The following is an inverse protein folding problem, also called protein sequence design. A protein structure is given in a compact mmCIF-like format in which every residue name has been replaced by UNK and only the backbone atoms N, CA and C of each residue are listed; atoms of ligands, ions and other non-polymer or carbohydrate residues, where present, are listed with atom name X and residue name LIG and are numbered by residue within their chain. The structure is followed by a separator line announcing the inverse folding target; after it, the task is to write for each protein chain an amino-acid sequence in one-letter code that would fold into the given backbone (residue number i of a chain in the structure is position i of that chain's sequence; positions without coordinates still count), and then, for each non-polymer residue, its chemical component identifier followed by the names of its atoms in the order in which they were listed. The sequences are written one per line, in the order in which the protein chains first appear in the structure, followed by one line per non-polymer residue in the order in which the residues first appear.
data_IF_626095719130
#
_entry.id   IF_626095719130
#
_cell.length_a   1.000
_cell.length_b   1.000
_cell.length_c   1.000
_cell.angle_alpha   90.00
_cell.angle_beta   90.00
_cell.angle_gamma   90.00
#
_symmetry.space_group_name_H-M   'P 1'
#
loop_
_entity.id
_entity.type
_entity.pdbx_description
1 polymer ?
#
# COMPACT_ATOMS: atom_id res chain seq x y z
N UNK A 1 5.60 -14.64 24.77
CA UNK A 1 5.08 -15.11 24.86
C UNK A 1 3.80 -14.59 23.79
N UNK A 2 3.99 -13.77 22.63
CA UNK A 2 3.27 -13.13 21.97
C UNK A 2 2.63 -14.11 20.88
N UNK A 3 3.07 -15.43 20.88
CA UNK A 3 1.90 -16.30 20.17
C UNK A 3 1.25 -16.96 20.65
N UNK A 4 0.83 -16.73 22.04
CA UNK A 4 -0.16 -17.47 22.48
C UNK A 4 -1.63 -16.05 22.46
N UNK A 5 -1.14 -15.16 22.08
CA UNK A 5 -2.05 -14.21 22.65
C UNK A 5 -3.28 -14.09 21.18
N UNK A 6 -2.62 -14.48 20.04
CA UNK A 6 -3.25 -14.26 19.16
C UNK A 6 -4.30 -15.38 18.28
N UNK A 7 -4.21 -16.68 19.59
CA UNK A 7 -4.91 -17.84 19.02
C UNK A 7 -6.33 -17.67 19.34
N UNK A 8 -6.86 -16.88 19.62
CA UNK A 8 -8.26 -16.73 19.83
C UNK A 8 -9.35 -15.61 19.16
N UNK A 9 -8.08 -14.84 18.78
CA UNK A 9 -8.74 -13.64 17.59
C UNK A 9 -9.57 -12.73 18.69
N UNK A 10 -8.92 -12.39 19.30
CA UNK A 10 -9.24 -11.38 20.75
C UNK A 10 -7.99 -10.07 20.52
N UNK A 11 -8.70 -8.73 20.68
CA UNK A 11 -7.76 -8.06 20.99
C UNK A 11 -6.81 -7.89 22.26
N UNK A 12 -5.22 -8.06 22.13
CA UNK A 12 -4.58 -8.32 22.96
C UNK A 12 -3.63 -6.85 22.97
N UNK A 13 -4.34 -5.74 22.42
CA UNK A 13 -3.58 -4.44 23.30
C UNK A 13 -3.15 -4.61 24.44
N UNK A 14 -3.93 -5.13 24.98
CA UNK A 14 -3.87 -4.74 26.75
C UNK A 14 -2.05 -5.54 27.43
N UNK A 15 -0.81 -5.89 26.52
CA UNK A 15 0.18 -6.80 27.23
C UNK A 15 1.17 -6.60 26.49
N UNK A 16 1.18 -5.26 25.49
CA UNK A 16 2.83 -5.11 24.34
C UNK A 16 3.95 -4.68 26.13
N UNK A 17 4.82 -5.66 25.90
CA UNK A 17 5.99 -5.38 26.85
C UNK A 17 7.07 -5.26 26.38
N UNK A 18 7.77 -4.11 26.57
CA UNK A 18 9.15 -3.45 25.95
C UNK A 18 10.13 -4.02 26.81
N UNK A 19 11.31 -4.60 26.14
CA UNK A 19 12.22 -5.44 27.44
C UNK A 19 13.05 -4.40 27.62
N UNK A 20 13.22 -3.40 28.86
CA UNK A 20 13.88 -2.43 29.14
C UNK A 20 14.97 -2.88 30.03
N UNK A 21 16.65 -3.01 30.11
CA UNK A 21 17.88 -3.38 31.32
C UNK A 21 17.35 -4.59 31.14
N UNK A 22 16.61 -5.65 30.69
CA UNK A 22 16.26 -6.94 30.95
C UNK A 22 15.32 -7.13 31.50
N UNK A 23 14.84 -6.59 32.31
CA UNK A 23 13.16 -6.48 32.33
C UNK A 23 12.26 -6.10 31.37
N UNK A 24 11.06 -6.93 31.56
CA UNK A 24 9.71 -6.42 30.60
C UNK A 24 9.21 -5.75 31.44
N UNK A 25 9.05 -4.50 31.14
CA UNK A 25 8.01 -3.10 31.31
C UNK A 25 6.55 -3.18 30.38
N UNK A 26 5.66 -2.91 30.60
CA UNK A 26 4.74 -2.54 29.69
C UNK A 26 4.80 -1.29 29.03
N UNK A 27 4.88 -1.61 27.78
CA UNK A 27 5.17 -0.78 26.35
C UNK A 27 4.10 0.33 26.80
N UNK A 28 4.34 1.34 26.06
CA UNK A 28 4.01 2.87 25.94
C UNK A 28 2.77 2.45 25.34
N UNK A 29 2.85 1.78 24.20
CA UNK A 29 1.47 1.42 23.96
C UNK A 29 0.46 0.82 24.35
N UNK A 30 0.80 0.56 25.74
CA UNK A 30 -0.78 -0.14 26.46
C UNK A 30 -1.68 1.34 26.51
N UNK A 31 -1.17 3.03 26.62
CA UNK A 31 -1.93 3.82 27.13
C UNK A 31 -2.64 4.32 26.08
N UNK A 32 -3.18 3.24 24.88
CA UNK A 32 -4.10 3.29 24.28
C UNK A 32 -4.68 2.17 24.06
N UNK A 33 -5.91 1.69 24.58
CA UNK A 33 -6.85 0.44 24.90
C UNK A 33 -7.62 0.25 23.37
N UNK A 34 -7.99 1.12 22.56
CA UNK A 34 -8.01 0.75 21.33
C UNK A 34 -7.29 0.33 19.94
N UNK A 35 -6.03 0.45 20.42
CA UNK A 35 -4.91 -0.29 19.72
C UNK A 35 -4.10 -1.23 19.90
N UNK A 36 -4.54 -2.12 18.83
CA UNK A 36 -3.76 -3.61 18.80
C UNK A 36 -2.34 -2.92 18.39
N UNK A 37 -1.47 -3.33 19.86
CA UNK A 37 0.18 -3.68 19.95
C UNK A 37 0.58 -4.04 18.65
N UNK A 38 2.12 -4.48 17.57
CA UNK A 38 2.35 -5.48 16.88
C UNK A 38 1.63 -5.70 15.85
N UNK A 39 0.64 -5.38 15.59
CA UNK A 39 -0.27 -5.88 14.57
C UNK A 39 0.81 -5.87 13.10
N UNK A 40 1.89 -4.85 12.85
CA UNK A 40 2.65 -5.13 11.62
C UNK A 40 3.91 -5.63 12.09
N UNK A 41 4.09 -6.23 13.50
CA UNK A 41 5.61 -7.09 13.25
C UNK A 41 5.39 -8.22 12.31
N UNK A 42 6.80 -8.88 11.87
CA UNK A 42 6.71 -9.73 10.70
C UNK A 42 6.46 -10.90 11.12
N UNK A 43 6.31 -11.35 12.80
CA UNK A 43 6.35 -12.03 13.04
C UNK A 43 5.28 -12.94 13.66
N UNK A 44 4.12 -11.67 13.74
CA UNK A 44 2.47 -11.23 13.81
C UNK A 44 2.03 -10.49 12.73
N UNK A 45 2.29 -10.87 11.80
CA UNK A 45 1.31 -9.27 10.59
C UNK A 45 0.10 -9.88 10.53
N UNK A 46 -0.87 -8.87 10.37
CA UNK A 46 -2.36 -8.70 10.38
C UNK A 46 -2.83 -9.05 8.78
N UNK A 47 -2.02 -8.91 8.17
CA UNK A 47 -1.97 -9.25 6.70
C UNK A 47 -1.55 -10.76 6.07
N UNK A 48 -1.48 -11.78 7.26
CA UNK A 48 -0.99 -13.37 7.02
C UNK A 48 -2.04 -13.91 6.32
N UNK A 49 -1.76 -14.69 4.96
CA UNK A 49 -2.39 -15.25 4.48
C UNK A 49 -3.42 -14.63 3.13
N UNK A 50 -2.73 -13.32 3.29
CA UNK A 50 -3.22 -11.88 2.18
C UNK A 50 -2.61 -12.47 0.86
N UNK A 51 -3.34 -11.70 -0.21
CA UNK A 51 -2.42 -11.58 -1.57
C UNK A 51 -1.22 -11.24 -1.28
N UNK A 52 -0.87 -10.55 -0.32
CA UNK A 52 0.35 -9.97 -0.14
C UNK A 52 1.27 -10.38 0.15
N UNK A 53 1.29 -11.74 0.96
CA UNK A 53 1.91 -13.02 1.74
C UNK A 53 1.96 -13.65 0.59
N UNK A 54 1.72 -13.84 -0.31
CA UNK A 54 1.60 -14.97 -1.72
C UNK A 54 3.02 -15.03 -1.63
N UNK A 55 3.63 -16.23 -2.12
CA UNK A 55 4.98 -16.83 -2.47
C UNK A 55 4.85 -16.75 -4.19
N UNK A 56 6.24 -15.67 -4.68
CA UNK A 56 5.86 -15.30 -5.74
C UNK A 56 6.78 -16.30 -6.21
N UNK A 57 7.37 -17.27 -6.36
CA UNK A 57 8.57 -17.92 -6.81
C UNK A 57 8.24 -18.75 -7.85
N UNK A 58 7.13 -19.11 -8.02
CA UNK A 58 6.79 -19.87 -8.91
C UNK A 58 5.45 -19.08 -10.43
N UNK A 59 5.46 -17.78 -9.95
CA UNK A 59 4.77 -17.10 -10.53
C UNK A 59 5.21 -17.41 -12.16
N UNK A 60 3.82 -17.51 -13.05
CA UNK A 60 4.46 -17.76 -14.28
C UNK A 60 5.02 -16.60 -15.20
N UNK A 61 5.67 -16.17 -15.77
CA UNK A 61 6.36 -14.79 -16.46
C UNK A 61 5.43 -14.42 -17.72
N UNK A 62 5.27 -13.26 -17.98
CA UNK A 62 5.13 -12.54 -18.92
C UNK A 62 6.08 -12.74 -20.23
N UNK A 63 5.54 -13.39 -21.18
CA UNK A 63 6.62 -13.51 -22.27
C UNK A 63 7.46 -12.16 -22.60
N UNK A 64 7.19 -11.05 -22.22
CA UNK A 64 8.37 -9.66 -22.33
C UNK A 64 8.21 -9.61 -20.76
N UNK A 65 8.37 -10.55 -20.11
CA UNK A 65 9.27 -9.77 -18.81
C UNK A 65 10.48 -8.86 -18.69
N UNK A 66 11.23 -9.34 -19.48
CA UNK A 66 12.36 -8.71 -20.10
C UNK A 66 12.62 -7.31 -20.18
N UNK A 67 11.35 -7.34 -21.29
CA UNK A 67 11.37 -5.90 -22.23
C UNK A 67 10.59 -4.98 -20.69
N UNK A 68 9.58 -5.66 -19.71
CA UNK A 68 8.89 -5.01 -18.75
C UNK A 68 10.19 -4.46 -17.72
N UNK A 69 10.94 -5.48 -17.26
CA UNK A 69 12.35 -5.09 -16.23
C UNK A 69 13.22 -3.93 -16.77
N UNK A 70 13.64 -3.78 -18.44
CA UNK A 70 13.85 -2.66 -19.03
C UNK A 70 13.61 -1.35 -18.96
N UNK A 71 12.27 -1.37 -19.03
CA UNK A 71 11.13 -0.20 -18.68
C UNK A 71 11.15 -0.10 -17.87
N UNK A 72 11.37 -0.73 -16.38
CA UNK A 72 11.12 -0.64 -15.12
C UNK A 72 12.44 0.58 -15.23
N UNK A 73 13.53 -0.18 -15.28
CA UNK A 73 14.58 0.41 -14.97
C UNK A 73 14.79 1.85 -15.63
N UNK A 74 14.49 1.94 -17.41
CA UNK A 74 14.68 3.28 -18.07
C UNK A 74 13.94 4.29 -17.61
N UNK A 75 12.39 4.06 -16.82
CA UNK A 75 11.44 5.06 -16.18
C UNK A 75 11.28 5.28 -14.65
N UNK A 76 12.79 4.65 -13.96
CA UNK A 76 12.78 4.63 -12.52
C UNK A 76 13.26 6.15 -12.40
N UNK A 77 14.35 6.81 -13.05
CA UNK A 77 14.61 8.25 -13.17
C UNK A 77 13.20 9.24 -13.15
N UNK A 78 13.54 10.62 -12.87
CA UNK A 78 12.18 11.24 -13.62
C UNK A 78 11.85 10.96 -14.66
N UNK A 79 11.09 10.31 -15.38
CA UNK A 79 10.72 10.12 -16.73
C UNK A 79 10.74 11.55 -17.37
N UNK A 80 10.45 12.64 -16.82
CA UNK A 80 10.03 14.02 -17.79
C UNK A 80 11.53 14.68 -17.52
N UNK A 81 12.74 14.60 -16.37
CA UNK A 81 13.84 15.30 -16.59
C UNK A 81 13.81 16.43 -16.10
N UNK A 82 12.19 17.04 -15.73
CA UNK A 82 11.82 18.05 -15.59
C UNK A 82 12.13 19.42 -14.74
N UNK A 83 12.04 20.15 -14.60
CA UNK A 83 12.43 21.62 -13.90
C UNK A 83 12.03 21.45 -12.54
N UNK A 84 11.34 20.57 -12.12
CA UNK A 84 10.81 19.95 -10.74
C UNK A 84 12.58 19.59 -10.23
N UNK A 85 12.82 18.77 -10.72
CA UNK A 85 14.40 17.76 -10.50
C UNK A 85 14.91 19.26 -10.68
N UNK A 86 15.21 20.04 -11.66
CA UNK A 86 16.34 21.18 -11.31
C UNK A 86 15.83 22.15 -10.58
N UNK A 87 14.37 22.29 -9.90
CA UNK A 87 14.31 23.73 -9.19
C UNK A 87 14.36 23.09 -7.90
N UNK A 88 14.27 22.42 -7.60
CA UNK A 88 14.55 21.68 -6.00
C UNK A 88 15.80 21.63 -5.78
N UNK A 89 16.61 22.58 -5.10
CA UNK A 89 18.18 22.38 -4.53
C UNK A 89 17.59 21.65 -3.69
N UNK A 90 18.52 19.80 -3.36
CA UNK A 90 18.44 19.02 -2.37
C UNK A 90 17.15 18.30 -2.35
N UNK A 91 16.54 18.13 -3.32
CA UNK A 91 15.41 17.47 -3.24
C UNK A 91 14.82 16.02 -3.15
N UNK A 92 16.74 15.45 -3.70
CA UNK A 92 16.90 14.11 -3.40
C UNK A 92 16.09 13.28 -4.51
N UNK A 93 15.17 13.70 -5.46
CA UNK A 93 13.96 12.87 -6.46
C UNK A 93 15.00 13.02 -7.70
N UNK A 94 15.92 13.05 -8.26
CA UNK A 94 16.64 12.92 -8.81
C UNK A 94 17.25 11.02 -8.68
N UNK A 95 16.66 10.78 -7.76
CA UNK A 95 17.38 9.20 -7.61
C UNK A 95 16.39 8.61 -8.28
N UNK A 96 16.86 6.91 -8.67
CA UNK A 96 16.35 5.99 -9.18
C UNK A 96 15.14 5.42 -8.98
N UNK A 97 14.95 5.52 -8.02
CA UNK A 97 13.96 4.74 -7.39
C UNK A 97 14.22 5.52 -5.66
N UNK A 98 12.50 5.94 -4.83
CA UNK A 98 12.56 6.59 -3.75
C UNK A 98 11.63 5.57 -2.36
N UNK A 99 11.80 6.52 -1.75
CA UNK A 99 10.88 5.94 -0.36
C UNK A 99 9.63 7.08 -0.41
N UNK A 100 9.00 7.21 -0.30
CA UNK A 100 7.78 7.76 0.19
C UNK A 100 7.46 7.41 1.62
N UNK A 101 7.97 8.48 2.55
CA UNK A 101 7.72 8.06 4.29
C UNK A 101 7.27 8.98 4.96
N UNK A 102 6.44 8.92 6.24
CA UNK A 102 6.39 10.36 6.68
C UNK A 102 7.05 11.67 6.73
N UNK A 103 8.43 11.34 6.58
CA UNK A 103 9.14 12.12 7.20
C UNK A 103 9.80 12.92 5.53
N UNK A 104 9.25 12.10 4.53
CA UNK A 104 9.65 12.77 3.23
C UNK A 104 8.88 12.06 2.06
N UNK A 105 8.15 12.53 0.96
CA UNK A 105 7.80 12.05 0.31
C UNK A 105 5.78 12.60 0.63
N UNK A 106 4.81 11.86 -0.04
CA UNK A 106 3.58 11.97 0.02
C UNK A 106 2.16 11.30 0.43
N UNK A 107 2.36 10.02 -0.08
CA UNK A 107 2.01 8.75 -0.40
C UNK A 107 1.93 7.96 0.94
N UNK A 108 2.72 8.38 2.11
CA UNK A 108 2.50 7.48 3.24
C UNK A 108 1.00 7.80 3.82
N UNK A 109 1.03 6.09 4.86
CA UNK A 109 -0.53 6.28 4.80
C UNK A 109 -0.32 5.70 6.69
N UNK A 110 -1.35 6.81 7.31
CA UNK A 110 -1.50 6.46 8.75
C UNK A 110 -2.37 5.73 9.07
N UNK A 111 -1.57 4.22 9.80
CA UNK A 111 -2.65 3.20 9.54
C UNK A 111 -2.79 2.56 11.02
N UNK A 112 -4.19 2.40 11.35
CA UNK A 112 -4.75 2.08 12.79
C UNK A 112 -5.17 0.56 12.83
N UNK A 113 -4.88 -0.27 14.00
CA UNK A 113 -5.46 -1.38 14.02
C UNK A 113 -6.60 -1.15 14.93
N UNK A 114 -7.61 -1.51 15.17
CA UNK A 114 -8.31 -1.54 16.63
C UNK A 114 -9.62 -2.40 16.67
N UNK A 115 -10.29 -2.85 17.84
CA UNK A 115 -11.13 -4.00 17.89
C UNK A 115 -12.51 -3.22 18.39
N UNK A 116 -13.18 -3.09 17.83
CA UNK A 116 -14.68 -2.63 17.88
C UNK A 116 -15.59 -3.88 19.08
N UNK A 117 -15.22 -4.75 19.24
CA UNK A 117 -15.53 -5.64 20.38
C UNK A 117 -15.08 -5.10 21.65
N UNK A 118 -13.71 -4.76 21.60
CA UNK A 118 -13.45 -4.15 23.27
C UNK A 118 -14.07 -2.82 23.75
N UNK A 119 -14.60 -2.99 24.84
CA UNK A 119 -15.21 -2.24 25.42
C UNK A 119 -14.93 -0.72 25.74
N UNK A 120 -13.57 -0.65 25.62
CA UNK A 120 -12.53 0.69 26.04
C UNK A 120 -12.30 1.08 24.20
N UNK A 121 -13.17 1.06 23.01
CA UNK A 121 -12.86 1.33 21.74
C UNK A 121 -13.45 2.72 21.83
N UNK A 122 -12.71 3.88 21.38
CA UNK A 122 -13.09 4.70 21.07
C UNK A 122 -13.51 4.96 19.77
N UNK A 123 -14.53 6.24 19.04
CA UNK A 123 -15.40 6.22 17.72
C UNK A 123 -14.97 7.58 17.45
N UNK A 124 -14.81 7.90 16.21
CA UNK A 124 -15.04 9.04 15.22
C UNK A 124 -15.97 8.98 14.44
N UNK A 125 -16.72 10.31 14.05
CA UNK A 125 -17.61 10.55 13.21
C UNK A 125 -16.93 10.69 11.62
N UNK A 126 -17.10 10.13 10.68
CA UNK A 126 -16.03 10.21 9.62
C UNK A 126 -17.46 10.76 8.07
N UNK A 127 -17.05 11.77 7.71
CA UNK A 127 -17.82 11.89 6.34
C UNK A 127 -16.96 12.27 5.63
N UNK A 128 -16.92 11.14 4.43
CA UNK A 128 -16.37 10.84 3.59
C UNK A 128 -17.12 10.87 1.65
N UNK A 129 -16.56 12.20 1.53
CA UNK A 129 -17.09 12.54 0.15
C UNK A 129 -17.53 11.37 -0.68
N UNK A 130 -16.56 10.69 -1.40
CA UNK A 130 -17.14 9.86 -2.53
C UNK A 130 -16.08 8.30 -2.31
N UNK A 131 -17.18 7.43 -2.42
CA UNK A 131 -15.77 6.19 -2.50
C UNK A 131 -14.99 5.81 -3.50
N UNK A 132 -13.52 5.40 -3.63
CA UNK A 132 -13.02 5.12 -4.77
C UNK A 132 -13.58 4.99 -6.30
N UNK A 133 -14.31 3.97 -5.98
CA UNK A 133 -14.89 3.05 -7.16
C UNK A 133 -15.70 3.91 -8.10
N UNK A 134 -16.63 4.85 -7.17
CA UNK A 134 -17.48 5.88 -8.17
C UNK A 134 -15.95 7.19 -8.70
N UNK A 135 -15.31 7.29 -8.10
CA UNK A 135 -14.07 8.38 -8.67
C UNK A 135 -13.16 8.03 -10.11
N UNK A 136 -13.57 6.35 -10.18
CA UNK A 136 -12.74 5.76 -11.45
C UNK A 136 -13.81 5.20 -12.58
N UNK A 137 -15.42 5.80 -12.02
CA UNK A 137 -16.62 5.38 -12.67
C UNK A 137 -16.82 3.70 -13.00
N UNK A 138 -16.26 3.23 -11.49
CA UNK A 138 -16.66 1.71 -11.40
C UNK A 138 -18.17 1.59 -11.02
N UNK A 139 -18.88 1.11 -12.30
CA UNK A 139 -19.99 0.61 -11.59
C UNK A 139 -20.49 -0.78 -10.87
N UNK A 140 -20.76 -0.27 -9.45
CA UNK A 140 -20.93 -0.93 -7.71
C UNK A 140 -22.36 -1.80 -8.11
N UNK A 141 -22.02 -2.27 -9.30
CA UNK A 141 -23.08 -3.33 -9.39
C UNK A 141 -23.20 -4.61 -8.54
N UNK A 142 -23.92 -4.59 -7.80
CA UNK A 142 -24.09 -5.51 -6.60
C UNK A 142 -23.88 -7.00 -7.12
N UNK A 143 -22.78 -7.60 -6.87
CA UNK A 143 -23.10 -9.24 -6.53
C UNK A 143 -23.86 -9.41 -5.95
N UNK A 144 -24.72 -11.24 -5.55
CA UNK A 144 -25.13 -11.54 -4.65
C UNK A 144 -24.78 -11.43 -3.38
N UNK A 145 -23.46 -11.10 -3.30
CA UNK A 145 -22.43 -11.47 -1.75
C UNK A 145 -22.24 -10.27 -1.37
N UNK A 146 -22.28 -9.16 -2.10
CA UNK A 146 -21.16 -7.74 -1.93
C UNK A 146 -22.42 -6.74 -2.04
N UNK A 147 -21.52 -5.24 -1.05
CA UNK A 147 -22.46 -4.10 -0.51
C UNK A 147 -22.92 -3.90 -1.68
N UNK A 148 -24.32 -3.12 -2.06
CA UNK A 148 -25.66 -3.24 -3.10
C UNK A 148 -25.37 -1.98 -3.24
N UNK A 149 -24.68 -1.36 -4.20
CA UNK A 149 -24.39 0.04 -4.78
C UNK A 149 -23.43 0.98 -3.28
N UNK A 150 -23.31 1.94 -4.45
CA UNK A 150 -22.99 3.76 -3.91
C UNK A 150 -23.38 3.82 -2.13
N UNK A 151 -24.64 3.75 -2.16
CA UNK A 151 -25.14 3.93 -0.65
C UNK A 151 -24.86 2.69 0.34
N UNK A 152 -24.39 1.69 0.06
CA UNK A 152 -24.17 0.60 0.61
C UNK A 152 -22.87 0.91 1.25
N UNK A 153 -21.59 1.38 -0.07
CA UNK A 153 -20.86 2.20 0.19
C UNK A 153 -20.52 3.09 1.15
N UNK A 154 -20.80 3.70 0.98
CA UNK A 154 -20.84 5.42 2.06
C UNK A 154 -21.87 4.63 3.55
N UNK A 155 -22.43 4.03 3.90
CA UNK A 155 -22.48 3.27 5.28
C UNK A 155 -21.45 2.98 5.87
N UNK A 156 -20.49 2.57 4.53
CA UNK A 156 -19.20 1.69 5.72
C UNK A 156 -18.35 2.89 6.16
N UNK A 157 -18.05 3.50 4.92
CA UNK A 157 -16.97 4.49 4.60
C UNK A 157 -16.88 5.88 5.87
N UNK A 158 -18.71 6.00 6.04
CA UNK A 158 -18.87 7.10 6.76
C UNK A 158 -19.73 6.68 7.91
N UNK A 159 -19.78 7.70 8.65
CA UNK A 159 -20.61 7.60 9.96
C UNK A 159 -19.56 7.31 11.17
N UNK A 160 -20.39 6.60 12.03
CA UNK A 160 -19.24 6.46 13.72
C UNK A 160 -18.71 4.99 13.02
N UNK A 161 -17.40 5.61 12.88
CA UNK A 161 -16.21 4.37 12.80
C UNK A 161 -15.37 4.15 14.45
N UNK A 162 -14.96 3.06 14.13
CA UNK A 162 -13.90 3.04 15.52
C UNK A 162 -12.36 3.25 15.23
N UNK A 163 -12.58 5.08 15.99
CA UNK A 163 -11.05 5.30 15.57
C UNK A 163 -10.11 5.62 17.16
N UNK A 164 -9.26 5.78 17.26
CA UNK A 164 -8.52 6.09 18.45
C UNK A 164 -8.64 7.76 18.89
N UNK A 165 -9.17 8.28 20.26
CA UNK A 165 -9.07 9.73 20.11
C UNK A 165 -7.97 10.41 19.89
N UNK A 166 -7.46 11.31 19.14
CA UNK A 166 -6.47 12.19 18.64
C UNK A 166 -5.81 11.64 17.53
N UNK A 167 -6.09 10.24 16.91
CA UNK A 167 -5.96 9.60 15.70
C UNK A 167 -5.66 11.03 14.68
N UNK A 168 -4.56 11.23 13.90
CA UNK A 168 -4.44 11.43 12.47
C UNK A 168 -4.00 10.84 11.72
N UNK A 169 -4.43 11.80 10.29
CA UNK A 169 -3.56 11.06 8.97
C UNK A 169 -2.32 11.28 8.85
N UNK A 170 -2.06 10.73 7.96
CA UNK A 170 -0.41 11.11 7.76
C UNK A 170 -0.82 12.55 7.57
N UNK A 171 0.81 13.14 8.30
CA UNK A 171 0.33 14.47 8.09
C UNK A 171 1.16 15.52 6.82
N UNK A 172 2.03 14.44 5.76
CA UNK A 172 2.27 15.10 3.95
C UNK A 172 1.22 14.32 3.41
N UNK A 173 1.61 15.53 1.78
CA UNK A 173 0.76 15.19 1.01
C UNK A 173 -0.72 14.52 0.96
N UNK A 174 -0.92 13.41 0.72
CA UNK A 174 -2.20 12.77 0.02
C UNK A 174 -3.13 12.59 1.56
N UNK A 175 -2.55 12.64 2.80
CA UNK A 175 -3.35 12.86 3.80
C UNK A 175 -4.07 11.30 4.41
N UNK A 176 -3.42 9.91 3.36
CA UNK A 176 -3.52 8.63 3.83
C UNK A 176 -4.24 8.51 5.27
N UNK A 177 -5.06 7.32 5.53
CA UNK A 177 -6.22 6.82 6.78
C UNK A 177 -6.21 5.96 6.65
N UNK A 178 -5.37 4.39 6.80
CA UNK A 178 -5.89 2.86 7.21
C UNK A 178 -6.51 2.83 8.63
N UNK A 179 -7.54 1.97 8.13
CA UNK A 179 -8.25 1.76 9.28
C UNK A 179 -8.48 0.28 9.59
N UNK A 180 -8.13 -0.60 10.01
CA UNK A 180 -8.54 -2.30 10.35
C UNK A 180 -8.96 -2.05 11.67
N UNK A 181 -10.42 -2.63 11.41
CA UNK A 181 -10.91 -2.86 13.23
C UNK A 181 -11.37 -4.49 12.41
N UNK A 182 -10.80 -5.59 13.51
CA UNK A 182 -10.62 -6.61 13.83
C UNK A 182 -11.81 -7.36 14.40
N UNK A 183 -12.32 -6.44 14.99
CA UNK A 183 -13.86 -6.97 15.46
C UNK A 183 -14.85 -7.04 14.80
N UNK A 184 -14.74 -6.63 13.65
CA UNK A 184 -15.96 -6.32 12.23
C UNK A 184 -15.38 -7.05 10.91
N UNK A 185 -13.68 -7.12 11.04
CA UNK A 185 -13.16 -7.56 9.94
C UNK A 185 -12.86 -6.70 8.48
N UNK A 186 -13.57 -5.34 9.07
CA UNK A 186 -13.56 -4.35 7.98
C UNK A 186 -12.43 -3.57 7.70
N UNK A 187 -11.73 -3.50 6.73
CA UNK A 187 -10.85 -2.64 6.64
C UNK A 187 -11.19 -1.56 6.17
N UNK A 188 -10.83 0.26 6.52
CA UNK A 188 -10.79 1.18 5.71
C UNK A 188 -10.18 1.52 5.32
N UNK A 189 -9.91 2.66 3.97
CA UNK A 189 -8.54 3.15 3.78
C UNK A 189 -9.67 4.42 3.01
N UNK A 190 -8.50 5.79 3.54
CA UNK A 190 -8.92 7.02 3.05
C UNK A 190 -7.89 7.88 2.55
N UNK A 191 -8.32 8.54 2.01
CA UNK A 191 -7.39 9.77 1.21
C UNK A 191 -8.06 11.19 1.38
N UNK A 192 -7.01 11.90 1.46
CA UNK A 192 -7.38 13.41 2.27
C UNK A 192 -8.07 13.87 2.82
N UNK A 193 -7.82 13.06 4.34
CA UNK A 193 -8.43 12.86 5.09
C UNK A 193 -8.19 14.31 6.53
N UNK A 194 -9.06 14.99 6.93
CA UNK A 194 -8.68 16.21 7.87
C UNK A 194 -9.56 16.01 8.93
N UNK A 195 -9.11 16.12 10.18
CA UNK A 195 -9.43 16.12 11.32
C UNK A 195 -8.33 15.59 12.48
N UNK A 196 -8.36 15.66 13.27
CA UNK A 196 -10.13 15.94 14.20
C UNK A 196 -10.41 16.94 14.18
N UNK A 197 -11.53 17.58 13.36
CA UNK A 197 -11.82 19.37 13.13
C UNK A 197 -12.48 19.69 14.40
N UNK A 198 -12.12 21.00 14.92
CA UNK A 198 -12.05 21.64 16.18
C UNK A 198 -13.31 21.57 16.77
N UNK A 199 -14.13 22.58 15.91
CA UNK A 199 -15.38 23.06 15.90
C UNK A 199 -16.58 22.45 15.44
N UNK A 200 -16.31 21.12 15.07
CA UNK A 200 -17.30 19.86 14.58
C UNK A 200 -17.17 19.07 15.63
N UNK A 201 -18.74 18.47 16.55
CA UNK A 201 -18.96 17.08 16.75
C UNK A 201 -19.55 16.07 15.98
N UNK A 202 -19.73 15.15 16.06
CA UNK A 202 -20.74 14.00 15.75
C UNK A 202 -21.71 14.19 16.12
N UNK A 203 -23.39 13.19 15.85
CA UNK A 203 -24.48 13.16 16.53
C UNK A 203 -24.38 13.00 18.36
N UNK A 204 -23.27 12.13 18.97
CA UNK A 204 -23.43 11.97 19.87
C UNK A 204 -22.31 12.85 20.87
N UNK A 205 -21.36 13.76 19.98
CA UNK A 205 -20.36 14.55 20.89
C UNK A 205 -18.88 13.77 20.30
N UNK A 206 -18.88 12.93 19.41
CA UNK A 206 -17.37 12.87 18.64
C UNK A 206 -16.51 13.42 18.15
N UNK A 207 -15.14 13.13 17.56
CA UNK A 207 -14.57 13.80 16.95
C UNK A 207 -14.77 13.29 15.66
N UNK A 208 -14.79 14.37 14.50
CA UNK A 208 -15.40 14.81 13.34
C UNK A 208 -14.13 14.65 12.31
N UNK A 209 -14.17 13.83 11.55
CA UNK A 209 -13.07 14.22 10.55
C UNK A 209 -13.66 13.83 8.99
N UNK A 210 -13.23 14.50 8.22
CA UNK A 210 -13.81 14.88 6.80
C UNK A 210 -12.71 13.42 5.50
N UNK A 211 -12.80 12.92 4.64
CA UNK A 211 -12.25 12.57 3.49
C UNK A 211 -12.55 12.52 2.44
N UNK A 212 -11.64 13.11 1.04
CA UNK A 212 -11.70 13.39 -0.37
C UNK A 212 -12.42 11.62 -0.27
N UNK A 213 -11.69 11.31 -0.67
CA UNK A 213 -12.53 9.56 -0.71
C UNK A 213 -11.99 8.29 0.19
N UNK A 214 -12.96 7.63 0.08
CA UNK A 214 -12.91 6.30 0.88
C UNK A 214 -13.20 4.89 0.07
N UNK A 215 -12.41 3.81 1.02
CA UNK A 215 -13.13 2.59 0.50
C UNK A 215 -12.43 1.23 1.42
N UNK A 216 -13.36 0.54 1.41
CA UNK A 216 -13.21 -0.68 2.36
C UNK A 216 -13.00 -1.98 1.80
N UNK A 217 -12.76 -2.88 2.65
CA UNK A 217 -12.86 -4.37 2.19
C UNK A 217 -13.55 -4.98 3.98
N UNK A 218 -14.43 -6.08 3.07
CA UNK A 218 -15.27 -6.60 4.63
C UNK A 218 -14.04 -8.30 4.42
N UNK A 219 -14.28 -8.44 5.79
CA UNK A 219 -13.80 -9.64 6.40
C UNK A 219 -12.23 -10.32 6.30
N UNK A 220 -11.89 -9.26 6.01
CA UNK A 220 -10.22 -9.18 5.60
C UNK A 220 -9.86 -9.55 3.95
N UNK A 221 -10.51 -8.97 3.37
CA UNK A 221 -10.59 -9.91 2.09
C UNK A 221 -8.91 -10.08 1.05
N UNK A 222 -7.97 -9.57 1.86
CA UNK A 222 -6.57 -9.94 1.24
C UNK A 222 -6.17 -11.12 2.06
N UNK A 223 -6.89 -11.40 3.22
CA UNK A 223 -6.35 -12.75 4.12
C UNK A 223 -6.39 -14.73 3.37
N UNK A 224 -7.65 -14.41 2.81
CA UNK A 224 -7.58 -15.84 2.24
C UNK A 224 -7.45 -15.74 0.98
N UNK A 225 -6.59 -15.92 0.14
CA UNK A 225 -5.53 -16.33 -0.68
C UNK A 225 -6.77 -17.33 -2.09
N UNK A 226 -7.70 -18.36 -1.33
CA UNK A 226 -8.32 -19.51 -1.90
C UNK A 226 -9.46 -19.12 -2.67
N UNK A 227 -9.09 -19.04 -3.99
CA UNK A 227 -9.75 -18.42 -5.23
C UNK A 227 -11.04 -18.92 -5.29
N UNK A 228 -11.34 -20.09 -4.24
CA UNK A 228 -13.26 -20.15 -3.67
C UNK A 228 -13.67 -19.32 -2.83
N UNK A 229 -13.01 -18.90 -2.26
CA UNK A 229 -13.84 -17.75 -1.08
C UNK A 229 -13.73 -16.26 -1.62
N UNK A 230 -15.20 -16.39 -1.74
CA UNK A 230 -15.71 -14.61 -2.14
C UNK A 230 -15.00 -13.87 -1.32
N UNK A 231 -14.91 -13.88 -0.14
CA UNK A 231 -14.31 -13.12 0.92
C UNK A 231 -12.75 -12.15 0.54
N UNK A 232 -11.93 -12.82 0.12
CA UNK A 232 -10.74 -12.51 -0.41
C UNK A 232 -10.43 -11.43 -1.71
N UNK A 233 -12.22 -11.32 -2.18
CA UNK A 233 -11.89 -10.59 -3.49
C UNK A 233 -12.98 -9.16 -2.99
N UNK A 234 -13.48 -9.19 -2.10
CA UNK A 234 -14.51 -7.68 -1.26
C UNK A 234 -13.40 -7.20 -1.21
N UNK A 235 -13.30 -5.91 -2.15
CA UNK A 235 -12.66 -4.52 -1.92
C UNK A 235 -13.54 -3.74 -2.80
N UNK A 236 -13.35 -2.22 -2.00
CA UNK A 236 -13.99 -1.25 -3.15
C UNK A 236 -12.94 -0.88 -3.60
N UNK A 237 -13.24 0.80 -3.89
CA UNK A 237 -12.17 1.40 -4.41
C UNK A 237 -11.02 2.21 -2.58
N UNK A 238 -9.82 2.16 -3.00
CA UNK A 238 -9.07 2.69 -1.91
C UNK A 238 -8.25 4.02 -2.25
N UNK A 239 -7.52 4.12 -1.10
CA UNK A 239 -6.79 5.76 -1.13
C UNK A 239 -5.84 6.01 -1.89
N UNK A 240 -5.31 4.69 -2.89
CA UNK A 240 -5.05 5.19 -4.02
C UNK A 240 -5.52 4.59 -5.36
N UNK A 241 -4.97 5.05 -6.75
CA UNK A 241 -5.72 4.82 -8.11
C UNK A 241 -6.01 3.73 -8.26
N UNK A 242 -5.51 2.25 -8.26
CA UNK A 242 -5.38 1.35 -8.38
C UNK A 242 -6.66 0.47 -7.95
N UNK A 243 -7.28 1.37 -6.78
CA UNK A 243 -8.71 0.74 -5.96
C UNK A 243 -8.15 -0.71 -5.61
N UNK A 244 -6.94 -0.44 -4.80
CA UNK A 244 -6.34 -2.14 -4.24
C UNK A 244 -5.87 -1.52 -2.89
N UNK A 245 -6.07 -2.21 -1.74
CA UNK A 245 -5.56 -2.45 -0.54
C UNK A 245 -4.00 -2.34 -1.16
N UNK A 246 -3.68 -1.25 -0.79
CA UNK A 246 -2.03 -0.62 -0.50
C UNK A 246 -1.19 -0.64 0.82
N UNK A 247 -2.31 -0.11 1.99
CA UNK A 247 -1.75 -0.45 3.26
C UNK A 247 -0.73 -1.24 3.50
N UNK A 248 -1.61 -2.86 3.18
CA UNK A 248 -1.25 -4.23 3.38
C UNK A 248 0.24 -4.02 2.64
N UNK A 249 0.60 -3.78 2.04
CA UNK A 249 2.09 -3.83 1.50
C UNK A 249 3.19 -2.61 1.37
N UNK A 250 2.65 -1.63 2.30
CA UNK A 250 3.47 -0.58 2.97
C UNK A 250 4.13 -1.03 3.89
N UNK A 251 5.59 -0.59 3.73
CA UNK A 251 6.63 -0.85 4.85
C UNK A 251 6.51 -0.36 6.37
N UNK A 252 6.13 -1.18 7.36
CA UNK A 252 6.19 -0.45 8.64
C UNK A 252 7.32 -0.36 9.40
N UNK A 253 7.22 0.44 10.22
CA UNK A 253 8.62 0.71 11.27
C UNK A 253 9.21 -0.77 11.80
N UNK A 254 8.27 -1.22 12.65
CA UNK A 254 8.62 -2.88 12.69
C UNK A 254 9.53 -3.71 12.49
N UNK A 255 8.81 -3.52 10.77
CA UNK A 255 9.71 -4.72 9.93
C UNK A 255 11.27 -4.11 9.95
N UNK A 256 11.43 -2.41 10.20
CA UNK A 256 13.02 -2.03 9.37
C UNK A 256 13.34 -2.71 11.39
N UNK A 257 12.74 -2.78 12.08
CA UNK A 257 13.47 -2.51 12.98
C UNK A 257 13.85 -4.26 13.75
N UNK A 258 12.73 -5.49 12.93
CA UNK A 258 13.16 -6.53 12.81
C UNK A 258 14.10 -7.22 12.01
N UNK A 259 14.46 -5.93 10.94
CA UNK A 259 15.42 -6.62 10.19
C UNK A 259 15.09 -7.28 8.91
N UNK A 260 13.37 -7.38 8.75
CA UNK A 260 12.58 -8.62 7.43
C UNK A 260 11.24 -8.20 7.33
N UNK A 261 11.03 -7.99 6.00
CA UNK A 261 9.67 -7.71 5.59
C UNK A 261 9.16 -9.00 5.22
N UNK A 262 7.82 -9.29 5.87
CA UNK A 262 7.47 -10.47 5.24
C UNK A 262 6.01 -10.46 4.57
N UNK A 263 5.87 -9.39 3.46
CA UNK A 263 4.94 -9.31 2.61
C UNK A 263 5.40 -8.69 1.09
N UNK A 264 4.86 -8.78 0.07
CA UNK A 264 5.05 -8.22 -1.24
C UNK A 264 4.81 -6.97 -1.04
N UNK A 265 5.97 -5.74 -1.66
CA UNK A 265 5.89 -4.26 -1.66
C UNK A 265 5.06 -3.94 -2.50
N UNK A 266 4.25 -2.91 -2.12
CA UNK A 266 3.45 -2.02 -2.94
C UNK A 266 4.09 -1.07 -3.18
N UNK A 267 4.57 -0.05 -4.11
CA UNK A 267 5.33 0.70 -4.76
C UNK A 267 4.57 1.56 -5.93
N UNK A 268 4.64 3.02 -6.10
CA UNK A 268 4.30 4.13 -6.70
C UNK A 268 4.73 4.25 -8.29
N UNK A 269 4.22 3.52 -9.20
CA UNK A 269 4.70 4.01 -10.45
C UNK A 269 5.54 5.54 -10.98
N UNK A 270 6.55 5.65 -10.95
CA UNK A 270 6.92 7.17 -11.73
C UNK A 270 6.01 7.58 -13.31
N UNK A 271 5.19 6.18 -14.02
CA UNK A 271 4.77 5.94 -14.69
C UNK A 271 4.12 4.51 -15.35
N UNK A 272 2.90 4.75 -15.69
CA UNK A 272 2.37 3.27 -16.07
C UNK A 272 1.66 3.47 -17.95
N UNK A 273 2.15 2.70 -18.67
CA UNK A 273 1.71 3.29 -19.94
C UNK A 273 -0.39 2.61 -19.85
N UNK A 274 -0.66 3.75 -21.14
CA UNK A 274 -1.71 3.31 -21.52
C UNK A 274 -2.25 2.48 -22.30
N UNK A 275 -3.28 1.60 -22.30
CA UNK A 275 -3.83 0.75 -22.91
C UNK A 275 -4.32 1.14 -24.67
N UNK A 276 -4.87 2.35 -24.54
CA UNK A 276 -5.87 3.40 -25.75
C UNK A 276 -5.82 4.81 -25.34
N UNK A 277 -5.99 5.69 -26.27
CA UNK A 277 -5.77 6.79 -25.58
C UNK A 277 -7.45 7.54 -26.64
N UNK A 278 -8.04 8.40 -25.84
CA UNK A 278 -8.45 9.28 -27.09
C UNK A 278 -8.40 10.37 -27.83
N UNK A 279 -8.52 11.07 -28.98
CA UNK A 279 -7.64 11.53 -29.23
C UNK A 279 -9.23 12.68 -29.73
N UNK A 280 -8.47 14.30 -30.22
CA UNK A 280 -9.15 15.21 -30.58
C UNK A 280 -8.94 15.29 -31.96
N UNK A 281 -9.93 16.09 -32.75
CA UNK A 281 -9.95 16.24 -34.15
C UNK A 281 -8.76 16.68 -34.91
N UNK A 282 -7.74 17.14 -33.93
CA UNK A 282 -6.30 17.30 -34.82
C UNK A 282 -4.91 16.37 -34.66
N UNK A 283 -5.56 15.20 -33.67
CA UNK A 283 -5.35 13.98 -33.34
C UNK A 283 -4.38 13.99 -32.29
N UNK A 284 -4.68 14.78 -31.09
CA UNK A 284 -3.56 15.44 -29.73
C UNK A 284 -4.63 14.36 -28.79
N UNK A 285 -3.84 13.96 -28.11
CA UNK A 285 -4.18 12.83 -26.65
C UNK A 285 -4.92 14.10 -25.50
N UNK A 286 -6.46 13.56 -25.91
CA UNK A 286 -7.37 13.94 -24.74
C UNK A 286 -7.28 13.31 -23.48
N UNK A 287 -7.72 11.81 -23.68
CA UNK A 287 -7.74 10.94 -22.41
C UNK A 287 -6.48 9.93 -22.73
N UNK A 288 -5.77 9.44 -21.38
CA UNK A 288 -5.29 7.94 -21.92
C UNK A 288 -6.30 7.19 -20.82
N UNK A 289 -6.15 5.78 -21.39
CA UNK A 289 -6.83 4.74 -20.65
C UNK A 289 -5.65 3.47 -20.37
N UNK A 290 -5.40 3.56 -19.03
CA UNK A 290 -4.92 1.92 -18.36
C UNK A 290 -5.39 0.92 -18.21
N UNK A 291 -5.37 -0.28 -18.85
CA UNK A 291 -5.80 -1.49 -18.15
C UNK A 291 -4.98 -2.39 -16.95
N UNK A 292 -5.86 -2.39 -15.71
CA UNK A 292 -5.44 -2.59 -14.84
C UNK A 292 -5.34 -3.95 -14.78
N UNK A 293 -4.35 -4.57 -14.32
CA UNK A 293 -4.07 -6.46 -13.52
C UNK A 293 -5.00 -6.92 -12.30
N UNK A 294 -5.39 -7.91 -12.17
CA UNK A 294 -6.32 -7.98 -10.47
C UNK A 294 -4.52 -8.07 -9.64
N UNK A 295 -4.88 -7.63 -8.50
CA UNK A 295 -6.26 -7.07 -7.79
C UNK A 295 -6.30 -5.81 -8.19
N UNK A 296 -6.05 -5.09 -8.74
CA UNK A 296 -6.39 -3.51 -9.28
C UNK A 296 -7.77 -3.65 -9.86
N UNK A 297 -8.45 -2.15 -9.68
CA UNK A 297 -9.66 -2.03 -9.99
C UNK A 297 -9.58 -1.36 -11.21
N UNK A 298 -8.56 0.06 -11.05
CA UNK A 298 -8.34 1.20 -12.01
C UNK A 298 -6.79 1.04 -12.33
N UNK A 299 -6.56 2.11 -13.33
CA UNK A 299 -5.05 2.55 -13.58
C UNK A 299 -5.27 3.99 -14.21
N UNK A 300 -4.23 4.65 -13.77
CA UNK A 300 -4.41 6.52 -14.42
C UNK A 300 -3.12 6.63 -15.11
N UNK A 301 -2.74 5.49 -15.96
CA UNK A 301 -2.11 5.58 -17.13
C UNK A 301 -1.70 7.66 -17.68
N UNK A 302 -0.26 7.42 -17.63
CA UNK A 302 0.76 8.57 -17.86
C UNK A 302 1.20 8.39 -19.01
N UNK A 303 1.67 7.06 -19.24
CA UNK A 303 2.73 6.94 -20.86
C UNK A 303 1.93 6.72 -21.72
N UNK A 304 2.07 7.25 -23.07
CA UNK A 304 1.67 6.66 -24.16
C UNK A 304 1.39 5.39 -24.59
N UNK A 305 0.20 4.76 -25.22
CA UNK A 305 0.01 3.31 -25.33
C UNK A 305 1.01 2.88 -26.59
N UNK A 306 1.98 3.11 -26.63
CA UNK A 306 2.76 2.49 -27.55
C UNK A 306 4.12 2.27 -26.46
N UNK A 307 4.05 2.55 -25.28
CA UNK A 307 5.00 1.95 -24.55
C UNK A 307 3.74 0.81 -23.59
N UNK A 308 2.85 0.41 -23.93
CA UNK A 308 2.22 -0.54 -23.45
C UNK A 308 2.50 -2.09 -23.37
N UNK A 309 3.54 -2.12 -24.58
CA UNK A 309 3.94 -3.92 -24.80
C UNK A 309 5.02 -4.06 -23.54
N UNK A 310 5.55 -2.97 -23.31
CA UNK A 310 6.50 -2.85 -22.04
C UNK A 310 6.92 -2.19 -20.69
N UNK A 311 5.71 -1.91 -20.66
CA UNK A 311 5.27 -0.85 -19.25
C UNK A 311 4.02 -2.51 -18.02
N UNK A 312 4.91 -2.63 -17.07
CA UNK A 312 3.94 -3.19 -16.38
C UNK A 312 2.77 -2.30 -16.08
N UNK A 313 1.49 -3.06 -15.50
CA UNK A 313 0.31 -1.94 -15.11
C UNK A 313 0.28 -2.25 -13.97
N UNK A 314 -0.49 -1.44 -13.66
CA UNK A 314 -1.01 -1.29 -11.87
C UNK A 314 -1.83 -3.09 -11.20
N UNK A 315 -1.50 -3.69 -10.26
CA UNK A 315 -2.03 -4.41 -9.81
C UNK A 315 -0.79 -5.85 -10.14
N UNK A 316 -0.74 -5.46 -11.42
CA UNK A 316 0.50 -6.43 -12.36
C UNK A 316 1.72 -7.42 -11.05
N UNK A 317 1.84 -8.16 -10.45
CA UNK A 317 2.83 -8.61 -9.79
C UNK A 317 4.22 -8.63 -10.78
N UNK A 318 5.54 -8.27 -9.71
CA UNK A 318 6.85 -8.25 -10.29
C UNK A 318 7.51 -9.34 -9.00
N UNK A 319 8.86 -9.66 -9.11
CA UNK A 319 9.34 -9.99 -8.38
C UNK A 319 11.03 -9.64 -8.82
N UNK A 320 12.32 -9.45 -7.85
CA UNK A 320 13.68 -9.77 -8.26
C UNK A 320 14.14 -10.85 -8.73
N UNK A 321 14.65 -11.03 -9.43
CA UNK A 321 15.42 -12.40 -9.83
C UNK A 321 16.15 -13.08 -8.86
N UNK A 322 15.44 -14.17 -8.38
CA UNK A 322 15.77 -15.12 -7.70
C UNK A 322 17.76 -15.22 -7.25
N UNK A 323 18.19 -14.71 -8.38
CA UNK A 323 19.62 -15.10 -8.94
C UNK A 323 20.59 -13.79 -8.02
N UNK A 324 19.77 -12.42 -7.66
CA UNK A 324 20.26 -11.83 -7.88
C UNK A 324 20.80 -11.48 -6.13
N UNK A 325 21.91 -11.76 -5.97
CA UNK A 325 22.97 -11.17 -4.01
C UNK A 325 22.04 -9.68 -3.65
N UNK A 326 21.41 -10.11 -2.79
CA UNK A 326 21.30 -8.53 -1.62
C UNK A 326 22.52 -8.28 -1.08
N UNK A 327 23.87 -8.86 -1.21
CA UNK A 327 25.12 -8.61 -0.93
C UNK A 327 26.16 -8.07 -1.84
N UNK A 328 25.69 -8.10 -3.35
CA UNK A 328 26.41 -8.08 -4.40
C UNK A 328 25.71 -7.08 -5.35
N UNK A 329 25.87 -5.87 -5.14
CA UNK A 329 25.42 -5.02 -6.46
C UNK A 329 26.49 -5.30 -7.75
N UNK A 330 26.18 -5.59 -9.06
CA UNK A 330 26.71 -6.00 -9.65
C UNK A 330 26.99 -5.24 -10.79
N UNK A 331 26.64 -3.26 -10.46
CA UNK A 331 26.97 -2.37 -10.90
C UNK A 331 27.95 -1.57 -10.30
N UNK A 332 28.33 -1.87 -8.66
CA UNK A 332 29.28 -1.26 -8.12
C UNK A 332 30.49 -2.10 -7.31
N UNK A 333 29.85 -3.52 -7.27
CA UNK A 333 30.64 -5.06 -7.04
C UNK A 333 30.41 -4.53 -5.26
N UNK A 334 29.87 -3.25 -4.74
CA UNK A 334 29.31 -3.50 -3.22
C UNK A 334 27.80 -3.67 -2.73
N UNK A 335 27.92 -4.20 -1.19
CA UNK A 335 26.67 -4.65 -1.25
C UNK A 335 25.60 -3.60 -1.04
N UNK A 336 24.35 -4.05 -1.84
CA UNK A 336 23.21 -3.10 -1.70
C UNK A 336 22.97 -2.12 -0.63
N UNK A 337 22.65 -0.91 0.03
CA UNK A 337 22.03 0.26 0.96
C UNK A 337 21.32 -0.85 1.55
N UNK A 338 21.31 -0.90 2.74
CA UNK A 338 20.54 -1.79 4.16
C UNK A 338 19.25 -2.31 4.06
N UNK A 339 18.69 -1.28 3.71
CA UNK A 339 17.33 -1.07 3.03
C UNK A 339 16.59 -1.54 2.09
N UNK A 340 17.73 -1.03 0.61
CA UNK A 340 17.06 -2.06 -0.38
C UNK A 340 17.78 -3.19 -0.26
N UNK A 341 18.76 -3.93 0.28
CA UNK A 341 18.75 -5.57 0.57
C UNK A 341 17.43 -5.93 1.46
N UNK A 342 16.92 -5.32 2.62
CA UNK A 342 15.62 -5.86 2.66
C UNK A 342 14.34 -5.92 1.51
N UNK A 343 14.25 -5.03 1.44
CA UNK A 343 13.52 -4.64 -0.31
C UNK A 343 13.35 -5.79 -1.10
N UNK A 344 15.11 -6.63 -1.87
CA UNK A 344 15.25 -7.23 -2.48
C UNK A 344 14.72 -8.58 -1.84
N UNK A 345 14.92 -8.90 -0.37
CA UNK A 345 14.67 -10.34 -0.59
C UNK A 345 13.22 -10.55 0.17
N UNK A 346 12.87 -9.16 0.06
CA UNK A 346 10.99 -9.49 0.42
C UNK A 346 10.44 -9.66 -0.89
N UNK A 347 11.00 -9.07 -2.04
CA UNK A 347 10.59 -8.76 -3.23
C UNK A 347 10.44 -10.31 -4.13
N UNK A 348 12.16 -10.81 -3.76
CA UNK A 348 11.83 -12.28 -4.28
C UNK A 348 11.10 -13.14 -3.72
N UNK A 349 10.31 -13.19 -2.39
CA UNK A 349 9.89 -14.06 -2.20
C UNK A 349 8.23 -13.84 -1.94
N UNK A 350 8.14 -12.44 -1.77
CA UNK A 350 6.28 -12.12 -1.45
C UNK A 350 6.23 -11.41 -3.39
N UNK A 351 7.18 -10.56 -3.59
CA UNK A 351 7.28 -9.55 -4.97
C UNK A 351 6.77 -8.24 -4.76
N UNK A 352 6.61 -7.73 -6.02
CA UNK A 352 6.41 -6.27 -5.70
C UNK A 352 5.08 -5.69 -6.79
N UNK A 353 4.22 -5.09 -6.29
CA UNK A 353 3.25 -4.50 -6.79
C UNK A 353 3.01 -3.06 -6.87
N UNK A 354 2.52 -2.34 -8.60
CA UNK A 354 2.49 -1.22 -7.87
C UNK A 354 0.90 -0.74 -8.32
N UNK A 355 0.63 0.17 -7.29
CA UNK A 355 -0.34 0.49 -6.33
C UNK A 355 -0.78 2.02 -6.58
N UNK A 356 -0.19 2.84 -7.60
CA UNK A 356 -0.48 3.99 -7.59
C UNK A 356 0.64 4.54 -8.11
N UNK A 357 0.64 6.11 -8.90
CA UNK A 357 1.42 6.60 -9.95
C UNK A 357 1.66 7.93 -9.42
N UNK A 358 2.76 8.59 -8.82
CA UNK A 358 3.49 9.32 -8.52
C UNK A 358 3.42 10.80 -9.77
N UNK A 359 3.56 10.48 -10.88
CA UNK A 359 4.29 11.10 -12.02
C UNK A 359 6.09 11.84 -12.07
N UNK A 360 6.67 10.92 -11.07
CA UNK A 360 7.94 11.47 -11.16
C UNK A 360 8.90 10.50 -11.03
N UNK A 361 9.04 9.24 -9.93
CA UNK A 361 9.72 8.06 -9.67
C UNK A 361 9.44 7.24 -9.22
N UNK A 362 9.77 5.54 -9.62
CA UNK A 362 9.05 4.40 -8.39
C UNK A 362 9.30 4.84 -7.29
N UNK A 363 8.65 4.40 -6.24
CA UNK A 363 8.41 4.76 -5.03
C UNK A 363 7.95 3.88 -4.43
N UNK A 364 8.90 3.35 -3.25
CA UNK A 364 8.09 2.57 -2.18
C UNK A 364 7.64 3.26 -1.39
N UNK A 365 6.05 2.64 -0.44
CA UNK A 365 5.40 3.35 0.41
C UNK A 365 5.81 2.61 1.60
N UNK A 366 5.95 3.23 2.83
CA UNK A 366 5.79 2.96 4.00
C UNK A 366 4.12 3.48 4.93
N UNK A 367 4.18 2.99 6.25
CA UNK A 367 3.32 3.30 6.87
C UNK A 367 3.75 4.72 7.68
N UNK A 368 2.91 5.32 7.63
CA UNK A 368 3.47 6.90 8.71
C UNK A 368 3.64 6.38 10.03
N UNK A 369 4.98 6.95 10.68
CA UNK A 369 5.31 7.06 11.66
C UNK A 369 3.87 7.86 12.95
N UNK A 370 3.19 8.23 12.27
CA UNK A 370 2.07 9.25 13.11
C UNK A 370 1.23 8.06 14.37
N UNK A 371 0.76 7.18 14.06
CA UNK A 371 0.15 6.12 15.13
C UNK A 371 1.26 5.54 15.98
N UNK A 372 2.40 5.48 15.63
CA UNK A 372 3.10 4.99 16.72
C UNK A 372 3.64 6.51 17.63
N UNK A 373 3.54 7.67 17.54
CA UNK A 373 3.66 8.77 17.76
C UNK A 373 2.54 8.92 18.94
N UNK A 374 1.57 9.07 18.21
CA UNK A 374 0.02 8.54 18.88
C UNK A 374 0.46 7.41 20.39
N UNK A 375 0.30 6.49 19.87
CA UNK A 375 0.48 5.88 21.09
C UNK A 375 1.51 5.98 22.23
N UNK A 376 2.75 6.35 21.56
CA UNK A 376 4.16 6.50 22.58
C UNK A 376 4.09 7.55 22.94
N UNK A 377 3.42 8.76 22.42
CA UNK A 377 3.43 10.29 22.97
C UNK A 377 5.25 10.44 22.48
N UNK A 378 5.54 9.78 21.90
CA UNK A 378 6.81 10.63 21.02
C UNK A 378 6.68 11.81 19.75
N UNK A 379 7.04 12.35 20.05
CA UNK A 379 7.56 13.45 19.35
C UNK A 379 8.48 13.28 17.93
N UNK A 380 8.94 12.71 17.26
CA UNK A 380 10.24 12.65 16.71
C UNK A 380 9.36 11.25 15.98
N UNK A 381 8.93 11.56 14.64
CA UNK A 381 8.91 10.79 13.86
C UNK A 381 9.99 9.68 13.18
N UNK A 382 9.54 8.05 13.46
CA UNK A 382 10.71 6.54 13.47
C UNK A 382 11.00 7.05 11.88
N UNK A 383 10.86 7.79 10.97
CA UNK A 383 11.35 8.00 9.79
C UNK A 383 11.93 8.92 9.53
N UNK A 384 12.13 9.73 10.48
CA UNK A 384 12.71 10.86 10.20
C UNK A 384 14.45 10.73 9.84
N UNK A 385 14.70 11.66 9.44
CA UNK A 385 16.28 11.75 9.39
C UNK A 385 17.35 11.94 10.20
N UNK A 386 18.00 11.09 10.29
CA UNK A 386 18.86 10.83 11.86
C UNK A 386 18.02 10.04 12.79
N UNK A 387 16.92 9.72 12.56
CA UNK A 387 15.74 9.10 13.94
C UNK A 387 16.28 7.70 14.00
N UNK A 388 15.45 7.23 14.75
CA UNK A 388 15.88 5.58 14.85
C UNK A 388 16.28 4.56 14.27
N UNK A 389 14.99 4.65 13.10
CA UNK A 389 15.18 3.53 11.77
C UNK A 389 16.62 3.80 11.04
N UNK A 390 16.57 5.52 10.59
CA UNK A 390 18.03 5.73 9.93
C UNK A 390 19.32 5.14 10.49
N UNK A 391 19.10 5.49 12.07
CA UNK A 391 20.28 4.91 12.99
C UNK A 391 20.35 3.19 12.59
N UNK A 392 19.31 2.67 12.90
CA UNK A 392 19.55 1.09 12.65
C UNK A 392 19.87 0.77 11.18
N UNK A 393 19.64 1.29 10.63
CA UNK A 393 19.72 0.63 9.08
C UNK A 393 21.05 1.15 8.93
N UNK A 394 21.39 2.78 9.36
CA UNK A 394 23.15 2.86 8.88
C UNK A 394 23.17 3.80 9.98
N UNK A 395 24.51 3.31 10.86
CA UNK A 395 24.24 4.02 12.15
C UNK A 395 25.83 4.87 11.93
N UNK A 396 26.48 4.56 10.62
CA UNK A 396 27.42 5.43 10.12
C UNK A 396 27.22 6.48 9.25
N UNK A 397 26.42 6.43 8.92
CA UNK A 397 25.58 7.56 8.01
C UNK A 397 24.31 7.54 7.79
N UNK A 398 23.61 7.79 8.73
CA UNK A 398 22.31 8.32 9.21
C UNK A 398 20.91 8.91 7.94
N UNK A 399 21.78 9.51 7.98
CA UNK A 399 21.16 10.38 6.62
C UNK A 399 21.25 9.73 5.17
N UNK A 400 21.62 8.92 4.96
CA UNK A 400 21.82 7.58 3.69
C UNK A 400 20.92 6.29 3.95
N UNK A 401 20.55 6.42 5.05
CA UNK A 401 19.50 5.32 5.67
C UNK A 401 19.02 4.98 4.57
N UNK A 402 18.07 6.04 3.99
CA UNK A 402 16.86 5.84 3.36
C UNK A 402 17.31 6.18 1.83
N UNK A 403 18.26 5.88 1.43
CA UNK A 403 18.66 5.71 -0.18
C UNK A 403 18.49 4.34 -0.51
N UNK A 404 17.06 4.18 -1.48
CA UNK A 404 17.36 3.05 -2.24
C UNK A 404 17.42 2.84 -3.58
N UNK A 405 17.74 4.61 -4.45
CA UNK A 405 18.03 4.74 -5.15
C UNK A 405 18.94 3.52 -6.23
N UNK A 406 20.05 2.10 -5.81
CA UNK A 406 19.99 1.44 -5.72
C UNK A 406 19.22 -0.01 -6.34
N UNK A 407 18.03 0.03 -6.07
CA UNK A 407 17.02 -1.01 -6.25
C UNK A 407 17.20 -1.64 -7.66
N UNK A 408 16.93 -2.79 -7.81
CA UNK A 408 17.71 -3.19 -9.30
C UNK A 408 16.70 -3.23 -9.79
N UNK A 409 15.87 -2.42 -10.62
CA UNK A 409 14.48 -2.47 -11.25
C UNK A 409 14.93 -3.36 -12.73
N UNK A 410 16.07 -3.40 -13.25
CA UNK A 410 16.47 -4.22 -14.56
C UNK A 410 17.37 -5.63 -14.04
N UNK A 411 16.69 -6.24 -13.11
CA UNK A 411 16.75 -7.59 -12.54
C UNK A 411 15.62 -7.92 -11.83
N UNK A 412 14.31 -7.49 -12.33
CA UNK A 412 13.03 -7.80 -11.98
C UNK A 412 13.11 -9.05 -12.87
N UNK A 413 11.99 -9.40 -12.34
CA UNK A 413 10.59 -10.35 -13.50
C UNK A 413 9.27 -10.28 -13.41
N UNK A 414 8.51 -10.26 -13.86
CA UNK A 414 7.22 -9.46 -14.61
C UNK A 414 6.71 -10.85 -14.84
N UNK A 415 5.27 -10.78 -13.91
CA UNK A 415 4.24 -11.94 -14.28
C UNK A 415 2.87 -11.58 -15.17
N UNK A 416 2.80 -12.42 -15.43
CA UNK A 416 0.96 -12.23 -16.52
C UNK A 416 -0.06 -11.68 -15.89
N UNK A 417 -0.60 -10.82 -16.72
CA UNK A 417 -1.58 -10.35 -15.70
C UNK A 417 -2.86 -10.55 -15.02
N UNK A 418 -3.74 -10.84 -14.16
CA UNK A 418 -4.31 -11.20 -13.25
C UNK A 418 -3.93 -12.92 -12.72
N UNK A 419 -2.42 -12.45 -12.48
CA UNK A 419 -2.13 -13.85 -12.28
C UNK A 419 -2.59 -14.23 -10.39
N UNK A 420 -3.39 -15.24 -10.06
CA UNK A 420 -4.01 -15.55 -8.69
C UNK A 420 -5.23 -14.83 -9.03
N UNK A 421 -5.51 -14.33 -9.69
CA UNK A 421 -7.16 -13.72 -9.66
C UNK A 421 -7.99 -15.27 -9.39
N UNK A 422 -9.01 -15.08 -8.15
CA UNK A 422 -10.01 -15.62 -8.06
C UNK A 422 -11.17 -16.40 -8.82
N UNK A 423 -11.59 -17.24 -8.84
CA UNK A 423 -12.68 -17.70 -9.87
C UNK A 423 -13.80 -17.06 -10.36
N UNK A 424 -14.50 -16.42 -8.77
CA UNK A 424 -15.59 -15.70 -8.35
C UNK A 424 -15.03 -14.09 -7.84
N UNK A 425 -14.99 -13.35 -8.39
CA UNK A 425 -14.81 -11.71 -8.79
C UNK A 425 -16.10 -11.12 -7.76
N UNK A 426 -16.18 -10.41 -6.28
CA UNK A 426 -16.83 -9.40 -5.98
C UNK A 426 -17.12 -8.41 -6.73
N UNK A 427 -16.40 -7.46 -7.79
CA UNK A 427 -16.50 -6.42 -8.50
C UNK A 427 -15.93 -6.87 -9.69
N UNK A 428 -16.22 -7.21 -10.51
CA UNK A 428 -15.79 -7.90 -12.05
C UNK A 428 -15.41 -6.74 -12.73
N UNK A 429 -14.69 -6.40 -13.27
CA UNK A 429 -14.23 -5.24 -13.59
C UNK A 429 -14.96 -4.78 -15.10
N UNK A 430 -15.06 -4.10 -15.48
CA UNK A 430 -16.08 -3.10 -16.30
C UNK A 430 -15.69 -3.77 -17.66
N UNK A 431 -17.06 -4.47 -18.37
CA UNK A 431 -17.03 -5.24 -19.83
C UNK A 431 -16.18 -4.41 -20.45
N UNK A 432 -16.37 -2.75 -20.42
CA UNK A 432 -15.72 -1.91 -21.23
C UNK A 432 -14.22 -2.14 -21.63
N UNK A 433 -13.74 -2.62 -20.13
CA UNK A 433 -12.11 -2.50 -19.94
C UNK A 433 -11.58 -3.79 -20.35
N UNK A 434 -12.68 -4.80 -21.11
CA UNK A 434 -12.19 -5.91 -20.86
C UNK A 434 -12.35 -6.49 -22.56
N UNK A 435 -12.78 -5.58 -23.37
CA UNK A 435 -12.91 -5.50 -24.46
C UNK A 435 -11.92 -6.10 -25.58
N UNK A 436 -10.23 -6.21 -25.01
CA UNK A 436 -9.31 -6.51 -25.32
C UNK A 436 -9.01 -7.43 -24.43
N UNK A 437 -9.39 -8.90 -24.92
CA UNK A 437 -8.85 -9.72 -24.16
C UNK A 437 -7.07 -10.13 -24.04
N UNK A 438 -6.25 -9.63 -23.15
CA UNK A 438 -5.13 -9.77 -22.98
C UNK A 438 -4.57 -11.22 -23.60
N UNK A 439 -4.48 -12.20 -24.44
CA UNK A 439 -3.77 -12.35 -24.38
C UNK A 439 -3.13 -13.71 -23.26
N UNK A 440 -2.49 -12.52 -22.57
CA UNK A 440 -1.62 -13.39 -21.46
C UNK A 440 -2.32 -12.95 -19.99
N UNK A 441 -3.23 -13.18 -19.93
CA UNK A 441 -4.12 -13.38 -18.59
C UNK A 441 -4.19 -14.66 -18.35
N UNK A 442 -3.86 -14.86 -16.76
CA UNK A 442 -4.03 -16.02 -16.42
C UNK A 442 -4.88 -17.46 -17.05
N UNK A 443 -4.76 -18.52 -17.82
CA UNK A 443 -5.28 -19.38 -18.46
C UNK A 443 -6.56 -20.12 -18.08
N UNK A 444 -6.55 -19.65 -16.38
CA UNK A 444 -7.93 -20.39 -15.92
C UNK A 444 -8.75 -19.03 -16.02
N UNK A 445 -8.63 -18.01 -16.34
CA UNK A 445 -9.83 -17.55 -16.29
C UNK A 445 -9.98 -16.31 -18.20
N UNK A 446 -9.22 -17.42 -19.16
CA UNK A 446 -9.80 -17.22 -20.30
C UNK A 446 -11.16 -17.88 -21.31
#
# INVERSE_FOLDING_TARGET
MPSKLLKDGRAYALQAREKINGAWVPSSYVNHPALVADAFHPDNPIYQNTIFTRDVSKMPLHPNSAGMAAWMHKNSPDPWGTAWVKGQKGGGWGAKTALNSSAFGTQPIAAYVVDSTHPATEYAWMECKTDGMSTVGWDATPTPQGPKGIVAVQKIISGLIPLPTGALPAQNGDRGMSLYDIGSGIWREYFDVHGPLPDRKGPNGEPVYTAGVGGFSVNDPGRDISRTNPAAQTQSGQSAVACMHNSLGFIHPDEVRAGKINHALAFTFGAVAATSADYDAQGRVIRLHGTPSWPAAASDAKAPPSEAPNSPTHGQWGRVRKDVDPMHNPLTGLPYNPLTRMLIVAAQKYGIVGTDTNAFVHAFNTHSGVPEMLATGKTTDPWAVNGEIAKILNPAEPHKAFDISDFPWHLTEWGIRDWGRPLVDFYPRRAALNSNVDPYISPEYR
#
